data_IF_576040671569
#
_entry.id   IF_576040671569
#
_cell.length_a   1.000
_cell.length_b   1.000
_cell.length_c   1.000
_cell.angle_alpha   90.00
_cell.angle_beta   90.00
_cell.angle_gamma   90.00
#
_symmetry.space_group_name_H-M   'P 1'
#
loop_
_entity.id
_entity.type
_entity.pdbx_description
1 polymer ?
#
# COMPACT_ATOMS: atom_id res chain seq x y z
N UNK A 1 13.11 13.94 -2.52
CA UNK A 1 13.25 12.32 -2.35
C UNK A 1 13.29 11.68 -1.11
N UNK A 2 11.97 10.70 -1.45
CA UNK A 2 12.07 10.29 -0.62
C UNK A 2 12.63 9.08 0.01
N UNK A 3 14.16 9.35 0.63
CA UNK A 3 14.85 8.46 1.34
C UNK A 3 14.72 7.06 1.97
N UNK A 4 14.47 6.12 0.81
CA UNK A 4 14.18 5.12 0.82
C UNK A 4 15.20 4.12 1.56
N UNK A 5 15.44 3.82 3.08
CA UNK A 5 16.93 2.91 3.38
C UNK A 5 16.76 1.46 2.62
N UNK A 6 17.77 0.95 2.60
CA UNK A 6 17.51 -0.41 1.40
C UNK A 6 17.51 -1.43 2.88
N UNK A 7 16.29 -1.15 3.57
CA UNK A 7 16.43 -2.26 4.62
C UNK A 7 14.80 -3.33 4.19
N UNK A 8 15.11 -4.54 4.39
CA UNK A 8 14.02 -5.63 4.42
C UNK A 8 13.26 -5.88 5.78
N UNK A 9 12.13 -5.94 6.06
CA UNK A 9 11.64 -6.92 7.26
C UNK A 9 11.89 -8.34 6.86
N UNK A 10 12.67 -9.08 8.36
CA UNK A 10 12.57 -10.56 8.77
C UNK A 10 12.00 -10.52 9.55
N UNK A 11 11.57 -12.24 9.46
CA UNK A 11 11.00 -12.56 11.01
C UNK A 11 11.68 -13.93 10.89
N UNK A 12 11.97 -14.17 12.17
CA UNK A 12 12.63 -15.34 12.74
C UNK A 12 12.50 -15.73 14.37
N UNK A 13 11.60 -16.86 14.55
CA UNK A 13 11.56 -17.00 15.96
C UNK A 13 10.42 -16.09 16.02
N UNK A 14 9.22 -16.00 15.90
CA UNK A 14 8.40 -15.07 15.95
C UNK A 14 8.45 -13.37 16.18
N UNK A 15 9.69 -12.87 15.94
CA UNK A 15 10.32 -12.15 16.19
C UNK A 15 10.79 -11.11 14.47
N UNK A 16 10.74 -9.78 14.47
CA UNK A 16 11.21 -8.96 13.40
C UNK A 16 12.33 -8.66 13.79
N UNK A 17 13.12 -8.19 12.57
CA UNK A 17 14.71 -7.31 12.27
C UNK A 17 14.49 -7.05 10.81
N UNK A 18 15.71 -6.63 10.75
CA UNK A 18 15.87 -6.30 9.41
C UNK A 18 17.24 -6.15 8.79
N UNK A 19 17.29 -7.22 7.60
CA UNK A 19 18.41 -6.97 6.73
C UNK A 19 18.61 -5.50 5.13
N UNK A 20 19.71 -6.00 4.98
CA UNK A 20 20.46 -5.19 3.40
C UNK A 20 19.38 -5.96 2.62
N UNK A 21 20.11 -5.41 1.56
CA UNK A 21 20.04 -5.92 -0.11
C UNK A 21 21.20 -6.77 -0.25
N UNK A 22 22.13 -7.03 0.30
CA UNK A 22 22.97 -8.61 0.27
C UNK A 22 22.81 -9.61 1.60
N UNK A 23 21.28 -9.33 1.50
CA UNK A 23 20.99 -10.59 3.19
C UNK A 23 21.92 -10.38 4.19
N UNK A 24 22.69 -9.41 4.56
CA UNK A 24 23.12 -8.84 5.50
C UNK A 24 22.36 -8.42 7.02
N UNK A 25 21.94 -8.94 8.00
CA UNK A 25 21.22 -8.70 8.81
C UNK A 25 21.74 -7.71 9.34
N UNK A 26 21.28 -6.27 9.71
CA UNK A 26 21.41 -4.87 9.98
C UNK A 26 20.75 -4.73 11.71
N UNK A 27 19.42 -5.60 11.60
CA UNK A 27 19.26 -5.14 13.00
C UNK A 27 18.31 -7.14 13.07
N UNK A 28 19.12 -7.21 14.51
CA UNK A 28 18.61 -8.78 14.80
C UNK A 28 17.16 -8.97 15.22
N UNK A 29 16.79 -9.66 14.55
CA UNK A 29 14.81 -10.37 14.72
C UNK A 29 14.89 -10.21 16.67
N UNK A 30 14.76 -9.08 16.89
CA UNK A 30 14.06 -9.14 18.66
C UNK A 30 12.70 -8.20 18.67
N UNK A 31 12.02 -7.30 17.65
CA UNK A 31 10.62 -6.98 17.87
C UNK A 31 9.60 -7.74 17.68
N UNK A 32 8.39 -7.52 18.35
CA UNK A 32 7.27 -8.32 17.88
C UNK A 32 6.81 -7.70 16.70
N UNK A 33 6.69 -7.03 16.26
CA UNK A 33 6.49 -6.31 15.16
C UNK A 33 7.10 -5.25 14.55
N UNK A 34 7.36 -5.28 13.04
CA UNK A 34 7.94 -4.03 12.69
C UNK A 34 7.48 -3.47 11.52
N UNK A 35 7.23 -2.15 10.78
CA UNK A 35 6.69 -1.57 9.71
C UNK A 35 8.32 -1.40 8.61
N UNK A 36 7.90 -0.97 7.62
CA UNK A 36 9.02 -0.67 6.62
C UNK A 36 9.59 0.52 7.33
N UNK A 37 10.79 0.90 7.15
CA UNK A 37 11.60 1.94 7.28
C UNK A 37 11.02 3.02 6.16
N UNK A 38 10.41 4.15 6.93
CA UNK A 38 9.85 5.80 5.83
C UNK A 38 10.42 6.52 6.57
N UNK A 39 10.83 8.00 5.94
CA UNK A 39 11.68 9.20 6.59
C UNK A 39 12.42 8.65 7.51
N UNK A 40 13.27 7.87 6.88
CA UNK A 40 14.47 7.02 7.73
C UNK A 40 14.37 6.20 9.18
N UNK A 41 13.00 6.24 9.24
CA UNK A 41 12.31 6.09 10.49
C UNK A 41 11.32 4.59 10.56
N UNK A 42 11.36 3.51 11.41
CA UNK A 42 10.69 2.44 11.28
C UNK A 42 9.74 2.38 12.80
N UNK A 43 8.70 2.61 12.53
CA UNK A 43 7.73 1.99 13.43
C UNK A 43 7.90 0.91 14.48
N UNK A 44 8.34 -0.02 15.67
CA UNK A 44 8.44 -1.22 15.59
C UNK A 44 7.66 -1.37 17.40
N UNK A 45 7.40 -2.66 17.35
CA UNK A 45 6.51 -2.95 18.62
C UNK A 45 7.67 -3.95 19.22
N UNK A 46 7.65 -3.45 20.69
CA UNK A 46 8.30 -4.27 21.87
C UNK A 46 7.69 -4.11 23.43
N UNK A 47 7.80 -5.09 23.79
CA UNK A 47 6.82 -5.19 25.27
C UNK A 47 4.99 -4.69 25.23
N UNK A 48 4.99 -5.09 24.11
CA UNK A 48 3.25 -4.33 23.42
C UNK A 48 3.10 -3.16 23.40
N UNK A 49 4.55 -2.42 23.16
CA UNK A 49 4.14 -0.75 22.58
C UNK A 49 5.07 -0.74 21.69
N UNK A 50 4.36 0.59 20.64
CA UNK A 50 5.13 0.89 19.65
C UNK A 50 5.85 1.90 20.16
N UNK A 51 7.38 2.37 19.25
CA UNK A 51 8.16 2.88 19.06
C UNK A 51 8.75 3.36 17.96
N UNK A 52 9.75 4.14 17.46
CA UNK A 52 10.94 4.20 16.37
C UNK A 52 11.82 4.08 16.14
N UNK A 53 12.29 3.56 15.72
CA UNK A 53 13.84 3.36 15.59
C UNK A 53 14.71 3.78 14.20
N UNK A 54 15.67 3.96 13.92
CA UNK A 54 16.55 4.60 13.34
C UNK A 54 17.08 3.41 12.10
N UNK A 55 18.04 3.61 11.19
CA UNK A 55 18.03 2.83 10.36
C UNK A 55 19.41 1.86 10.74
N UNK A 56 20.18 1.83 11.45
CA UNK A 56 21.01 1.27 12.94
C UNK A 56 20.42 0.55 13.64
N UNK A 57 18.97 0.50 14.24
CA UNK A 57 18.29 0.22 14.82
C UNK A 57 18.13 0.54 16.32
N UNK A 58 18.79 2.28 16.55
CA UNK A 58 18.77 2.90 17.32
C UNK A 58 17.38 3.16 18.00
N UNK A 59 16.69 3.35 18.95
CA UNK A 59 15.79 4.05 19.28
C UNK A 59 15.62 5.73 19.42
N UNK A 60 14.90 6.29 18.57
CA UNK A 60 14.52 7.68 18.32
C UNK A 60 13.14 7.92 19.22
N UNK A 61 12.34 7.19 19.00
CA UNK A 61 11.14 7.64 20.15
C UNK A 61 11.29 6.28 20.93
N UNK A 62 11.07 6.60 22.25
CA UNK A 62 10.30 5.15 22.86
C UNK A 62 9.09 4.82 22.76
N UNK A 63 9.39 2.84 23.49
CA UNK A 63 8.06 2.17 23.43
C UNK A 63 7.01 2.61 24.02
N UNK A 64 5.98 3.78 23.72
CA UNK A 64 5.35 4.27 24.84
C UNK A 64 3.44 4.38 24.09
N UNK A 65 3.95 4.01 22.85
CA UNK A 65 2.60 4.18 22.04
C UNK A 65 1.77 3.01 22.26
N UNK A 66 0.57 2.95 21.86
CA UNK A 66 -0.56 1.61 22.30
C UNK A 66 -0.41 1.64 20.57
N UNK A 67 -0.54 1.87 19.76
CA UNK A 67 -0.34 2.11 18.13
C UNK A 67 0.07 3.06 17.53
N UNK A 68 1.02 2.73 16.38
CA UNK A 68 1.71 3.82 15.76
C UNK A 68 1.51 3.20 14.10
N UNK A 69 1.63 4.36 13.04
CA UNK A 69 1.87 3.78 12.13
C UNK A 69 3.00 5.22 11.75
N UNK A 70 3.56 4.83 10.23
CA UNK A 70 4.77 5.33 9.80
C UNK A 70 4.96 6.64 9.73
N UNK A 71 6.22 7.22 9.86
CA UNK A 71 6.44 8.85 9.66
C UNK A 71 5.98 8.90 8.37
N UNK A 72 5.44 9.77 7.83
CA UNK A 72 5.24 10.78 6.33
C UNK A 72 5.05 11.84 6.47
N UNK A 73 5.70 12.09 5.89
CA UNK A 73 5.56 13.64 5.42
C UNK A 73 5.86 15.06 6.87
N UNK A 74 6.89 14.36 7.52
CA UNK A 74 7.43 14.80 9.02
C UNK A 74 6.80 14.30 10.16
N UNK A 75 5.56 13.50 10.10
CA UNK A 75 4.43 13.57 11.18
C UNK A 75 4.24 11.84 11.18
N UNK A 76 3.54 11.02 12.47
CA UNK A 76 3.15 10.18 12.25
C UNK A 76 1.98 10.33 13.31
N UNK A 77 1.10 9.20 13.03
CA UNK A 77 -0.19 8.92 13.89
C UNK A 77 0.08 7.89 14.98
N UNK A 78 -0.24 8.02 15.81
CA UNK A 78 0.02 7.84 17.19
C UNK A 78 -1.35 7.52 17.75
N UNK A 79 -1.24 6.30 18.66
CA UNK A 79 -2.99 5.70 19.53
C UNK A 79 -2.30 5.97 21.08
N UNK A 80 -3.15 6.57 22.10
CA UNK A 80 -2.83 7.24 23.54
C UNK A 80 -3.61 6.19 23.98
N UNK A 81 -3.93 5.38 24.80
CA UNK A 81 -5.58 4.75 25.48
C UNK A 81 -6.30 4.47 24.03
N UNK A 82 -7.34 4.39 23.69
CA UNK A 82 -7.89 4.60 22.87
C UNK A 82 -8.15 5.85 21.47
N UNK A 83 -7.32 6.69 21.64
CA UNK A 83 -7.67 8.45 21.13
C UNK A 83 -6.29 8.10 20.17
N UNK A 84 -6.48 8.97 19.00
CA UNK A 84 -5.00 8.71 18.07
C UNK A 84 -4.99 10.43 17.75
N UNK A 85 -3.65 10.55 18.20
CA UNK A 85 -3.45 12.03 17.90
C UNK A 85 -2.28 11.96 16.97
N UNK A 86 -0.91 12.82 16.96
CA UNK A 86 -0.11 12.83 15.73
C UNK A 86 0.94 13.80 16.35
N UNK A 87 2.07 12.96 16.20
CA UNK A 87 3.48 13.66 16.92
C UNK A 87 4.86 13.95 15.51
N UNK A 88 5.53 14.79 15.89
CA UNK A 88 6.89 15.22 14.80
C UNK A 88 7.51 13.79 15.52
N UNK A 89 9.09 14.11 14.19
CA UNK A 89 10.19 12.90 14.75
C UNK A 89 10.56 13.28 15.88
N UNK A 90 10.68 14.48 16.50
CA UNK A 90 11.00 14.58 18.17
C UNK A 90 10.61 14.64 19.20
N UNK A 91 9.28 13.37 18.38
CA UNK A 91 8.38 12.87 19.62
C UNK A 91 7.35 14.16 20.36
N UNK A 92 7.14 15.31 20.26
CA UNK A 92 6.41 16.21 19.97
C UNK A 92 5.27 15.82 19.77
N UNK A 93 4.01 16.21 20.52
CA UNK A 93 2.54 15.73 20.42
C UNK A 93 2.27 17.35 19.41
N UNK A 94 1.58 17.04 17.94
CA UNK A 94 1.46 18.09 17.04
C UNK A 94 -0.02 17.63 17.43
N UNK A 95 -1.10 17.38 17.36
CA UNK A 95 -2.24 17.19 17.46
C UNK A 95 -2.92 16.03 18.96
N UNK A 96 -3.11 16.62 19.34
CA UNK A 96 -3.67 15.85 20.66
C UNK A 96 -4.81 14.59 20.27
N UNK A 97 -4.66 13.61 21.31
CA UNK A 97 -5.37 12.13 20.93
C UNK A 97 -6.95 12.99 21.16
N UNK A 98 -7.56 12.86 20.01
CA UNK A 98 -9.09 12.87 20.32
C UNK A 98 -10.20 12.41 19.07
N UNK A 99 -9.13 11.28 18.50
CA UNK A 99 -9.34 10.54 16.87
C UNK A 99 -9.96 9.56 17.48
N UNK A 100 -10.96 8.58 16.38
CA UNK A 100 -11.22 7.47 16.64
C UNK A 100 -10.16 6.68 15.55
N UNK A 101 -9.53 7.33 14.63
CA UNK A 101 -8.60 6.58 13.56
C UNK A 101 -7.74 8.37 13.20
N UNK A 102 -6.91 8.43 12.36
CA UNK A 102 -5.74 8.92 11.69
C UNK A 102 -4.96 8.06 10.87
N UNK A 103 -5.22 8.41 9.27
CA UNK A 103 -4.65 8.08 8.56
C UNK A 103 -2.91 8.51 8.63
N UNK A 104 -1.67 7.73 7.61
CA UNK A 104 -0.55 8.28 7.33
C UNK A 104 -0.75 9.66 6.91
N UNK A 105 0.01 10.75 6.93
CA UNK A 105 -0.05 11.92 5.88
C UNK A 105 -0.16 11.58 4.39
N UNK A 106 -0.80 12.19 3.33
CA UNK A 106 -0.19 12.22 1.96
C UNK A 106 -0.57 13.00 1.19
N UNK A 107 0.15 14.18 0.34
CA UNK A 107 0.06 15.05 0.09
C UNK A 107 -0.09 16.64 1.01
N UNK A 108 0.31 16.54 2.39
CA UNK A 108 0.11 17.66 2.90
C UNK A 108 -1.05 17.27 4.19
N UNK A 109 -2.05 16.44 4.34
CA UNK A 109 -3.06 16.32 4.73
C UNK A 109 -3.30 14.42 5.17
N UNK A 110 -3.99 14.85 6.02
CA UNK A 110 -4.28 13.46 6.81
C UNK A 110 -5.34 13.10 6.90
N UNK A 111 -6.54 12.07 6.84
CA UNK A 111 -7.56 11.33 6.70
C UNK A 111 -7.71 11.15 8.11
N UNK A 112 -9.02 11.34 8.92
CA UNK A 112 -9.10 11.64 9.88
C UNK A 112 -10.72 11.19 9.99
N UNK A 113 -11.13 10.32 11.18
CA UNK A 113 -12.43 9.67 11.74
C UNK A 113 -12.44 10.33 13.61
N UNK A 114 -13.75 10.98 13.70
CA UNK A 114 -13.99 11.43 14.50
C UNK A 114 -15.23 11.19 14.69
N UNK A 115 -16.23 10.76 15.61
CA UNK A 115 -17.33 10.37 16.05
C UNK A 115 -18.52 9.99 14.97
N UNK A 116 -17.81 8.56 13.83
CA UNK A 116 -18.15 8.09 12.73
C UNK A 116 -18.39 8.93 11.83
N UNK A 117 -17.74 10.34 11.58
CA UNK A 117 -17.86 11.34 10.06
C UNK A 117 -16.03 11.34 9.85
N UNK A 118 -15.87 10.88 9.15
CA UNK A 118 -14.25 11.19 8.15
C UNK A 118 -14.85 12.66 7.52
N UNK A 119 -13.02 13.17 7.76
CA UNK A 119 -12.74 14.65 6.77
C UNK A 119 -11.67 14.63 6.85
N UNK A 120 -10.37 15.53 6.55
CA UNK A 120 -9.13 15.87 6.62
C UNK A 120 -8.65 17.05 7.29
N UNK A 121 -7.40 16.93 8.14
CA UNK A 121 -6.78 17.93 8.16
C UNK A 121 -5.32 18.42 7.67
N UNK A 122 -5.16 19.60 7.66
CA UNK A 122 -3.68 19.58 7.65
C UNK A 122 -2.45 19.50 8.68
N UNK A 123 -1.11 19.67 8.43
CA UNK A 123 0.01 19.32 9.13
C UNK A 123 -0.69 20.58 10.15
N UNK A 124 -1.43 21.23 10.72
CA UNK A 124 -1.44 22.21 11.70
C UNK A 124 -2.40 22.16 12.07
N UNK A 125 -3.35 20.43 11.97
CA UNK A 125 -4.37 20.46 12.70
C UNK A 125 -5.82 21.34 11.91
N UNK A 126 -5.56 22.17 10.89
CA UNK A 126 -7.00 22.93 10.39
C UNK A 126 -7.90 21.79 10.27
N UNK A 127 -8.76 21.82 9.61
CA UNK A 127 -10.05 21.08 8.77
C UNK A 127 -10.12 21.51 8.01
N UNK A 128 -9.21 21.42 6.70
CA UNK A 128 -9.42 21.99 5.21
C UNK A 128 -10.88 20.99 4.68
N UNK A 129 -11.30 19.89 5.52
CA UNK A 129 -12.34 19.41 4.69
C UNK A 129 -12.79 18.99 5.71
N UNK A 130 -14.24 19.63 6.34
CA UNK A 130 -14.77 19.03 8.10
C UNK A 130 -15.41 17.71 7.74
N UNK A 131 -15.49 17.17 9.20
CA UNK A 131 -15.83 16.16 8.84
C UNK A 131 -17.10 15.67 8.70
N UNK A 132 -17.41 15.35 7.84
CA UNK A 132 -18.64 15.21 7.11
C UNK A 132 -19.14 13.75 6.56
N UNK A 133 -17.97 13.33 6.20
CA UNK A 133 -18.46 11.76 5.25
C UNK A 133 -18.54 10.70 6.24
N UNK A 134 -19.28 10.11 5.92
CA UNK A 134 -19.48 8.23 5.95
C UNK A 134 -18.65 7.83 5.94
N UNK A 135 -18.08 7.31 4.69
CA UNK A 135 -16.60 7.16 3.80
C UNK A 135 -15.94 8.01 3.45
N UNK A 136 -14.56 7.25 3.81
CA UNK A 136 -13.67 8.53 2.86
C UNK A 136 -11.81 7.73 2.80
N UNK A 137 -11.70 7.87 1.66
CA UNK A 137 -10.51 7.63 1.62
C UNK A 137 -9.16 8.74 1.56
N UNK A 138 -7.96 8.05 1.93
CA UNK A 138 -6.57 9.06 1.68
C UNK A 138 -6.65 9.39 -0.15
N UNK A 139 -5.62 10.84 0.07
CA UNK A 139 -5.31 11.04 -1.19
C UNK A 139 -4.65 10.68 -1.91
N UNK A 140 -5.25 10.03 -3.30
CA UNK A 140 -4.08 9.38 -4.26
C UNK A 140 -4.33 10.41 -5.15
N UNK A 141 -3.06 10.92 -6.07
CA UNK A 141 -3.28 11.45 -7.39
C UNK A 141 -4.13 13.07 -7.27
N UNK A 142 -4.09 13.82 -6.08
CA UNK A 142 -4.97 15.42 -6.19
C UNK A 142 -6.08 14.46 -5.67
N UNK A 143 -6.61 13.76 -5.94
CA UNK A 143 -8.11 13.54 -5.37
C UNK A 143 -8.07 12.38 -4.31
N UNK A 144 -9.59 12.70 -3.37
CA UNK A 144 -10.02 11.75 -2.60
C UNK A 144 -11.21 11.12 -2.62
N UNK A 145 -11.47 9.94 -2.94
CA UNK A 145 -12.50 9.56 -2.37
C UNK A 145 -13.48 8.79 -1.71
N UNK A 146 -14.72 9.92 -1.64
CA UNK A 146 -15.37 10.22 -0.49
C UNK A 146 -16.87 9.91 -0.49
N UNK A 147 -17.81 9.40 0.58
CA UNK A 147 -19.29 9.19 0.56
C UNK A 147 -19.94 9.89 1.60
N UNK A 148 -20.97 9.96 1.32
CA UNK A 148 -21.99 10.32 2.55
C UNK A 148 -23.66 10.20 1.82
N UNK A 149 -24.10 8.95 2.37
CA UNK A 149 -25.34 8.53 1.33
C UNK A 149 -25.09 7.72 0.32
N UNK A 150 -25.65 7.63 -0.37
CA UNK A 150 -25.35 6.03 -1.30
C UNK A 150 -24.71 6.43 -2.78
N UNK A 151 -23.75 7.43 -2.64
CA UNK A 151 -23.11 7.39 -4.13
C UNK A 151 -21.59 7.90 -3.63
N UNK A 152 -20.92 7.52 -4.10
CA UNK A 152 -19.03 7.71 -4.22
C UNK A 152 -18.96 8.85 -5.20
N UNK A 153 -17.57 9.59 -4.79
CA UNK A 153 -17.28 11.10 -5.30
C UNK A 153 -16.05 11.15 -5.19
N UNK A 154 -15.27 11.79 -6.48
CA UNK A 154 -13.58 12.43 -5.57
C UNK A 154 -13.87 13.75 -5.69
N UNK A 155 -12.97 14.53 -4.70
CA UNK A 155 -13.05 15.32 -4.33
C UNK A 155 -11.56 15.81 -4.17
N UNK A 156 -11.13 16.94 -4.26
CA UNK A 156 -9.44 17.92 -4.26
C UNK A 156 -9.54 18.32 -3.25
N UNK A 157 -8.27 18.84 -2.75
CA UNK A 157 -7.58 18.86 -1.22
C UNK A 157 -8.43 20.49 -1.07
N UNK A 158 -9.62 20.83 -1.47
CA UNK A 158 -10.30 22.24 -0.91
C UNK A 158 -11.75 21.42 -0.70
N UNK A 159 -12.00 20.27 -0.85
CA UNK A 159 -13.11 19.54 -0.54
C UNK A 159 -13.60 19.87 -1.71
N UNK A 160 -13.85 20.34 -2.79
CA UNK A 160 -14.95 20.67 -3.95
C UNK A 160 -14.74 19.26 -4.57
N UNK A 161 -15.95 18.93 -5.07
CA UNK A 161 -16.18 17.42 -5.88
C UNK A 161 -15.53 17.49 -7.39
N UNK A 162 -14.70 17.06 -7.68
CA UNK A 162 -14.06 17.01 -9.37
C UNK A 162 -14.82 16.32 -9.95
N UNK A 163 -15.46 14.75 -9.25
CA UNK A 163 -15.96 13.60 -10.26
C UNK A 163 -17.13 13.09 -9.36
N UNK A 164 -18.56 13.14 -10.24
CA UNK A 164 -19.26 12.56 -9.70
C UNK A 164 -19.82 11.35 -10.85
N UNK A 165 -19.48 10.25 -9.54
CA UNK A 165 -19.34 8.63 -10.20
C UNK A 165 -21.03 8.04 -10.18
N UNK A 166 -21.50 7.55 -11.22
CA UNK A 166 -22.63 7.11 -11.23
C UNK A 166 -22.08 5.34 -11.51
N UNK A 167 -21.30 4.27 -10.45
CA UNK A 167 -21.05 3.40 -10.17
C UNK A 167 -20.98 3.07 -9.46
N UNK A 168 -21.10 1.64 -8.78
CA UNK A 168 -21.30 0.88 -7.52
C UNK A 168 -20.24 1.12 -6.29
N UNK A 169 -18.97 0.93 -7.55
CA UNK A 169 -17.63 1.24 -6.41
C UNK A 169 -16.64 1.77 -6.93
N UNK A 170 -15.82 2.52 -6.55
CA UNK A 170 -14.88 3.14 -7.25
C UNK A 170 -13.16 3.47 -6.37
N UNK A 171 -12.73 3.07 -7.26
CA UNK A 171 -11.28 3.23 -6.38
C UNK A 171 -10.17 4.48 -6.72
N UNK A 172 -9.16 4.24 -6.14
CA UNK A 172 -7.81 5.09 -5.93
C UNK A 172 -7.48 4.96 -6.99
N UNK A 173 -6.70 6.99 -7.45
CA UNK A 173 -6.36 6.64 -9.25
C UNK A 173 -4.63 6.61 -8.76
N UNK A 174 -4.41 5.25 -9.92
CA UNK A 174 -3.15 5.29 -10.50
C UNK A 174 -2.60 5.26 -11.75
N UNK A 175 -1.58 6.05 -12.08
CA UNK A 175 -1.32 6.58 -13.12
C UNK A 175 -2.14 7.03 -14.22
N UNK A 176 -2.85 8.08 -13.21
CA UNK A 176 -4.07 9.00 -13.92
C UNK A 176 -5.44 7.62 -14.42
N UNK A 177 -5.22 6.84 -13.91
CA UNK A 177 -6.86 6.41 -13.90
C UNK A 177 -7.20 5.82 -12.90
N UNK A 178 -8.60 5.70 -12.17
CA UNK A 178 -8.92 4.65 -11.86
C UNK A 178 -9.94 3.48 -12.13
N UNK A 179 -10.07 2.68 -11.57
CA UNK A 179 -10.78 1.25 -11.72
C UNK A 179 -12.00 1.73 -11.26
N UNK A 180 -13.53 1.53 -11.73
CA UNK A 180 -14.54 1.18 -11.26
C UNK A 180 -15.42 0.24 -11.31
N UNK A 181 -16.69 0.20 -10.59
CA UNK A 181 -17.54 -1.19 -10.84
C UNK A 181 -18.40 -0.86 -10.93
N UNK A 182 -19.73 -1.60 -11.94
CA UNK A 182 -20.94 -1.21 -12.20
C UNK A 182 -21.59 -2.71 -12.59
N UNK A 183 -22.48 -3.43 -11.44
CA UNK A 183 -23.13 -4.83 -12.67
C UNK A 183 -22.22 -5.46 -12.31
N UNK A 184 -21.17 -5.40 -11.27
CA UNK A 184 -20.40 -6.20 -11.02
C UNK A 184 -19.16 -6.60 -12.15
N UNK A 185 -19.09 -5.97 -13.21
CA UNK A 185 -18.15 -5.38 -14.03
C UNK A 185 -17.04 -4.81 -13.81
N UNK A 186 -16.01 -4.62 -14.15
CA UNK A 186 -14.66 -3.49 -14.14
C UNK A 186 -14.82 -2.85 -14.94
N UNK A 187 -14.11 -1.48 -15.35
CA UNK A 187 -13.61 -0.83 -16.07
C UNK A 187 -12.52 0.42 -15.49
N UNK A 188 -12.02 1.56 -16.37
CA UNK A 188 -11.48 2.25 -16.41
C UNK A 188 -12.17 4.22 -16.20
N UNK A 189 -12.17 4.66 -15.18
CA UNK A 189 -12.17 6.25 -15.79
C UNK A 189 -11.04 6.91 -15.87
N UNK A 190 -11.08 7.81 -16.34
CA UNK A 190 -9.92 9.75 -16.57
C UNK A 190 -10.08 9.92 -15.43
N UNK A 191 -9.40 11.49 -15.10
CA UNK A 191 -9.17 12.52 -13.86
C UNK A 191 -10.51 13.09 -14.43
N UNK A 192 -11.06 13.08 -15.68
CA UNK A 192 -12.28 14.44 -15.48
C UNK A 192 -13.69 13.23 -15.82
N UNK A 193 -13.82 11.60 -15.05
CA UNK A 193 -14.75 10.58 -14.76
C UNK A 193 -14.97 10.43 -16.16
N UNK A 194 -14.88 10.36 -17.32
CA UNK A 194 -14.76 9.69 -18.43
C UNK A 194 -14.94 8.12 -18.93
N UNK A 195 -15.47 6.88 -18.91
CA UNK A 195 -14.71 5.70 -18.99
C UNK A 195 -14.12 5.79 -19.91
N UNK A 196 -12.65 4.88 -19.80
CA UNK A 196 -11.63 4.91 -20.92
C UNK A 196 -11.40 3.42 -21.35
N UNK A 197 -12.21 2.59 -20.11
CA UNK A 197 -11.58 0.94 -20.78
C UNK A 197 -13.31 0.69 -19.99
N UNK A 198 -14.26 -0.15 -21.26
CA UNK A 198 -15.36 -0.53 -20.90
C UNK A 198 -15.52 -1.94 -19.30
N UNK A 199 -16.56 -1.20 -19.20
CA UNK A 199 -17.29 -2.13 -17.80
C UNK A 199 -17.45 -3.99 -18.54
N UNK A 200 -16.13 -4.48 -18.66
CA UNK A 200 -16.27 -5.82 -19.25
C UNK A 200 -15.72 -7.00 -18.48
N UNK A 201 -14.33 -6.41 -17.48
CA UNK A 201 -13.80 -7.43 -16.87
C UNK A 201 -14.60 -7.93 -15.45
N UNK A 202 -14.42 -9.21 -14.84
CA UNK A 202 -15.09 -9.73 -13.90
C UNK A 202 -13.99 -8.94 -12.56
N UNK A 203 -12.92 -8.88 -12.65
CA UNK A 203 -12.28 -8.52 -11.38
C UNK A 203 -10.75 -7.12 -12.53
N UNK A 204 -9.97 -6.71 -11.44
CA UNK A 204 -9.09 -5.97 -11.91
C UNK A 204 -8.41 -4.89 -10.96
N UNK A 205 -7.10 -5.04 -10.84
CA UNK A 205 -5.98 -4.03 -9.91
C UNK A 205 -6.05 -2.82 -10.88
N UNK A 206 -5.48 -1.66 -10.04
CA UNK A 206 -5.50 -0.52 -10.71
C UNK A 206 -4.21 -0.48 -12.00
N UNK A 207 -3.43 0.72 -12.53
CA UNK A 207 -2.62 0.42 -13.21
C UNK A 207 -0.75 0.83 -12.57
N UNK A 208 -0.25 -0.15 -13.03
CA UNK A 208 0.69 -0.03 -12.04
C UNK A 208 2.43 -0.61 -13.48
N UNK A 209 3.24 0.26 -13.55
CA UNK A 209 3.92 -0.04 -14.86
C UNK A 209 3.07 0.15 -15.83
N UNK A 210 2.80 0.89 -16.44
CA UNK A 210 1.63 1.35 -17.80
C UNK A 210 0.44 -0.08 -18.02
N UNK A 211 0.33 -1.00 -17.06
CA UNK A 211 -0.22 -2.29 -17.37
C UNK A 211 -1.58 -2.16 -15.98
N UNK A 212 -2.30 -3.53 -16.28
CA UNK A 212 -3.59 -3.16 -15.05
C UNK A 212 -3.50 -4.96 -15.32
N UNK A 213 -3.86 -5.51 -14.42
CA UNK A 213 -4.02 -7.18 -14.74
C UNK A 213 -5.51 -7.08 -14.23
N UNK A 214 -6.17 -7.96 -15.25
CA UNK A 214 -7.57 -7.74 -15.36
C UNK A 214 -8.17 -9.33 -15.48
N UNK A 215 -9.24 -9.80 -15.14
CA UNK A 215 -9.96 -10.89 -15.37
C UNK A 215 -10.88 -11.56 -16.07
N UNK A 216 -10.91 -12.03 -16.99
CA UNK A 216 -11.82 -13.15 -17.68
C UNK A 216 -11.99 -14.11 -17.60
N UNK A 217 -13.37 -14.86 -17.38
CA UNK A 217 -13.99 -16.13 -17.06
C UNK A 217 -12.52 -15.76 -15.57
N UNK A 218 -12.04 -17.28 -15.52
CA UNK A 218 -11.55 -17.79 -14.38
C UNK A 218 -9.68 -17.30 -14.67
N UNK A 219 -9.53 -16.76 -16.23
CA UNK A 219 -8.14 -16.44 -16.26
C UNK A 219 -8.31 -14.44 -16.33
N UNK A 220 -6.54 -14.28 -15.64
CA UNK A 220 -6.05 -13.20 -15.75
C UNK A 220 -4.78 -13.05 -16.81
N UNK A 221 -4.80 -11.93 -17.62
CA UNK A 221 -3.89 -11.20 -18.42
C UNK A 221 -3.49 -9.79 -17.84
N UNK A 222 -2.85 -9.14 -18.83
CA UNK A 222 -2.79 -7.69 -18.42
C UNK A 222 -2.96 -6.78 -19.81
N UNK A 223 -3.33 -5.77 -19.30
CA UNK A 223 -3.89 -4.52 -20.54
C UNK A 223 -2.96 -3.37 -20.46
N UNK A 224 -2.70 -2.42 -21.59
CA UNK A 224 -2.42 -1.29 -21.69
C UNK A 224 -3.33 -0.45 -21.43
N UNK A 225 -2.96 1.04 -21.43
CA UNK A 225 -4.46 2.10 -20.97
C UNK A 225 -4.90 2.00 -22.31
N UNK A 226 -5.01 1.66 -23.10
CA UNK A 226 -6.31 1.48 -24.86
C UNK A 226 -6.35 0.18 -24.63
N UNK A 227 -6.66 -0.61 -23.44
CA UNK A 227 -7.57 -1.56 -23.30
C UNK A 227 -6.69 -2.91 -24.33
N UNK A 228 -5.85 -3.12 -24.92
CA UNK A 228 -5.22 -3.58 -25.42
C UNK A 228 -4.35 -4.74 -24.81
N UNK A 229 -4.22 -6.11 -24.97
CA UNK A 229 -3.51 -7.02 -24.09
C UNK A 229 -2.34 -7.14 -24.24
N UNK A 230 -1.54 -6.82 -23.34
CA UNK A 230 0.00 -6.79 -23.48
C UNK A 230 0.13 -8.30 -23.19
N UNK A 231 -0.46 -9.05 -22.29
CA UNK A 231 -0.60 -10.73 -22.25
C UNK A 231 -1.91 -11.12 -22.27
N UNK A 232 -2.36 -11.90 -22.90
CA UNK A 232 -3.06 -12.45 -22.72
C UNK A 232 -3.57 -13.31 -21.22
N UNK A 233 -5.06 -13.35 -20.90
CA UNK A 233 -5.54 -14.20 -19.87
C UNK A 233 -5.54 -15.31 -20.08
N UNK A 234 -4.04 -16.00 -18.88
CA UNK A 234 -3.98 -17.08 -19.13
C UNK A 234 -3.59 -17.78 -18.28
N UNK A 235 -3.24 -16.82 -17.33
CA UNK A 235 -2.88 -17.45 -15.44
C UNK A 235 -4.36 -17.60 -14.62
N UNK A 236 -4.13 -18.07 -13.71
CA UNK A 236 -5.42 -18.42 -13.01
C UNK A 236 -5.39 -16.96 -11.67
N UNK A 237 -4.24 -16.57 -11.40
CA UNK A 237 -4.36 -15.15 -10.49
C UNK A 237 -2.92 -14.93 -10.71
N UNK A 238 -2.87 -13.20 -10.68
CA UNK A 238 -1.57 -12.18 -11.39
C UNK A 238 -1.77 -11.12 -10.18
N UNK A 239 -0.54 -10.51 -9.47
CA UNK A 239 -0.45 -9.61 -9.21
C UNK A 239 0.16 -8.44 -10.20
N UNK A 240 0.20 -7.08 -9.61
CA UNK A 240 0.49 -5.48 -10.57
C UNK A 240 1.98 -6.12 -10.64
N UNK A 241 2.34 -5.61 -11.70
CA UNK A 241 3.88 -4.94 -12.51
C UNK A 241 3.94 -4.45 -11.09
N UNK A 242 5.29 -4.73 -10.34
CA UNK A 242 6.30 -3.64 -9.80
C UNK A 242 8.20 -4.16 -9.83
N UNK A 243 8.44 -3.36 -10.08
CA UNK A 243 10.09 -3.16 -10.85
C UNK A 243 10.14 -3.88 -11.60
N UNK A 244 9.53 -3.69 -13.10
CA UNK A 244 9.30 -4.37 -14.22
C UNK A 244 8.90 -6.63 -14.09
N UNK A 245 8.82 -6.74 -12.91
CA UNK A 245 8.43 -7.80 -12.61
C UNK A 245 6.84 -8.23 -12.17
N UNK A 246 6.54 -9.50 -12.43
CA UNK A 246 5.06 -9.54 -11.76
C UNK A 246 4.76 -11.49 -11.24
N UNK A 247 4.31 -11.97 -10.29
CA UNK A 247 4.01 -12.97 -9.97
C UNK A 247 2.92 -12.86 -10.62
N UNK A 248 2.66 -14.22 -10.88
CA UNK A 248 1.36 -15.02 -11.43
C UNK A 248 1.25 -16.61 -11.31
N UNK A 249 0.20 -16.88 -10.87
CA UNK A 249 -0.40 -18.38 -10.79
C UNK A 249 -0.60 -19.17 -11.67
N UNK A 250 0.09 -20.57 -11.69
CA UNK A 250 -0.71 -21.47 -12.42
C UNK A 250 -0.61 -22.96 -11.75
N UNK A 251 -1.71 -23.38 -12.11
CA UNK A 251 -1.99 -24.97 -11.09
C UNK A 251 -1.43 -24.46 -9.25
N UNK A 252 -2.05 -23.70 -8.91
CA UNK A 252 -1.72 -23.40 -7.63
C UNK A 252 -0.41 -23.12 -7.11
N UNK A 253 0.60 -22.92 -8.05
CA UNK A 253 1.88 -22.14 -7.74
C UNK A 253 2.60 -21.11 -8.87
N UNK A 254 2.86 -20.07 -7.96
CA UNK A 254 3.16 -18.68 -8.07
C UNK A 254 4.75 -18.47 -8.60
N UNK A 255 4.94 -17.86 -10.55
CA UNK A 255 6.08 -17.68 -11.04
C UNK A 255 6.31 -16.35 -11.06
N UNK A 256 7.29 -15.81 -11.60
CA UNK A 256 7.64 -14.61 -11.76
C UNK A 256 7.76 -14.55 -13.13
N UNK A 257 7.40 -13.55 -13.59
CA UNK A 257 7.28 -13.08 -15.48
C UNK A 257 7.80 -11.70 -15.89
N UNK A 258 8.56 -11.49 -16.58
CA UNK A 258 9.09 -9.64 -17.41
C UNK A 258 7.84 -9.28 -17.77
N UNK A 259 8.00 -8.24 -18.08
CA UNK A 259 7.07 -7.70 -18.66
C UNK A 259 6.38 -7.75 -20.33
N UNK A 260 6.99 -8.84 -20.89
CA UNK A 260 6.84 -9.27 -21.60
C UNK A 260 5.80 -10.79 -21.76
N UNK A 261 6.05 -10.97 -20.34
CA UNK A 261 4.89 -12.24 -20.15
C UNK A 261 5.95 -13.70 -19.97
N UNK A 262 7.54 -13.66 -20.29
CA UNK A 262 8.19 -14.77 -20.03
C UNK A 262 8.33 -15.01 -18.79
N UNK A 263 8.29 -16.32 -18.25
CA UNK A 263 9.11 -16.55 -17.28
C UNK A 263 10.45 -16.33 -16.81
N UNK A 264 10.92 -15.28 -15.44
CA UNK A 264 12.42 -15.47 -15.17
C UNK A 264 12.44 -16.94 -14.38
N UNK A 265 11.37 -16.97 -13.39
CA UNK A 265 10.43 -17.90 -12.74
C UNK A 265 9.28 -18.89 -12.86
N UNK A 266 9.76 -20.16 -13.27
CA UNK A 266 8.63 -21.23 -13.72
C UNK A 266 7.89 -21.25 -12.23
N UNK A 267 6.57 -21.53 -12.30
CA UNK A 267 5.89 -21.33 -10.84
C UNK A 267 6.29 -22.41 -9.59
N UNK A 268 6.55 -21.96 -9.24
CA UNK A 268 6.63 -23.14 -8.20
C UNK A 268 6.73 -22.58 -6.27
N UNK A 269 6.94 -21.41 -6.47
CA UNK A 269 6.27 -21.13 -4.98
C UNK A 269 4.79 -20.76 -4.24
N UNK A 270 4.57 -21.23 -3.19
CA UNK A 270 3.38 -21.35 -2.58
C UNK A 270 2.75 -19.49 -2.31
N UNK A 271 3.49 -19.15 -2.01
CA UNK A 271 3.04 -17.30 -2.37
C UNK A 271 3.95 -16.69 -2.11
N UNK A 272 3.60 -15.26 -2.57
CA UNK A 272 4.76 -14.38 -3.00
C UNK A 272 4.03 -12.83 -2.64
N UNK A 273 5.02 -12.29 -2.00
CA UNK A 273 4.71 -10.85 -2.30
C UNK A 273 5.25 -10.06 -3.79
N UNK A 274 5.02 -8.97 -3.98
CA UNK A 274 5.24 -8.14 -4.88
C UNK A 274 6.84 -7.26 -4.73
N UNK A 275 7.76 -7.45 -5.66
CA UNK A 275 9.16 -6.56 -5.76
C UNK A 275 8.62 -5.82 -4.92
N UNK A 276 10.26 -5.07 -3.56
CA UNK A 276 10.27 -4.14 -3.39
C UNK A 276 11.30 -3.77 -3.08
N UNK A 277 12.14 -2.51 -3.29
CA UNK A 277 13.80 -2.24 -3.15
C UNK A 277 14.50 -3.56 -3.77
N UNK A 278 14.32 -4.13 -4.62
CA UNK A 278 14.83 -5.26 -5.56
C UNK A 278 14.75 -6.75 -4.90
N UNK A 279 13.84 -6.25 -4.14
CA UNK A 279 13.92 -7.73 -3.33
C UNK A 279 11.95 -8.35 -3.68
N UNK A 280 11.49 -9.69 -3.36
CA UNK A 280 10.68 -10.17 -3.18
C UNK A 280 10.37 -11.23 -1.69
N UNK A 281 9.63 -11.24 -1.17
CA UNK A 281 9.52 -11.92 0.12
C UNK A 281 8.49 -13.29 -0.87
N UNK A 282 9.26 -14.99 -0.39
CA UNK A 282 7.88 -15.75 -1.47
C UNK A 282 8.16 -17.29 0.01
N UNK A 283 7.31 -17.95 -0.69
CA UNK A 283 7.39 -18.92 0.72
C UNK A 283 7.40 -20.40 -0.85
N UNK A 284 8.45 -20.96 -0.42
CA UNK A 284 8.70 -22.43 -1.16
C UNK A 284 8.89 -23.07 0.37
N UNK A 285 8.15 -24.12 -0.31
CA UNK A 285 8.02 -25.57 0.51
C UNK A 285 7.96 -24.77 2.13
N UNK A 286 6.77 -24.25 2.14
CA UNK A 286 6.41 -23.99 3.80
C UNK A 286 7.61 -23.03 4.46
N UNK A 287 8.51 -22.63 3.79
CA UNK A 287 9.35 -21.02 4.15
C UNK A 287 9.85 -20.46 3.67
N UNK A 288 9.74 -18.86 4.41
CA UNK A 288 10.09 -18.14 3.93
C UNK A 288 11.36 -17.51 3.14
N UNK A 289 11.55 -17.10 1.71
CA UNK A 289 12.94 -17.03 1.89
C UNK A 289 12.62 -15.57 0.83
N UNK A 290 14.02 -14.71 1.09
CA UNK A 290 14.08 -13.71 -0.18
C UNK A 290 14.62 -13.78 -1.45
N UNK A 291 14.07 -13.30 -2.52
CA UNK A 291 14.86 -13.29 -3.85
C UNK A 291 15.22 -12.14 -4.51
N UNK A 292 16.06 -12.39 -5.32
CA UNK A 292 16.15 -10.73 -6.20
C UNK A 292 15.41 -10.83 -7.36
N UNK A 293 15.60 -9.84 -8.32
CA UNK A 293 14.96 -9.63 -9.72
C UNK A 293 15.39 -10.67 -10.78
N UNK A 294 16.22 -11.61 -10.57
CA UNK A 294 16.66 -12.46 -11.36
C UNK A 294 16.75 -14.11 -10.46
N UNK A 295 15.63 -13.93 -9.33
CA UNK A 295 15.16 -14.98 -8.94
C UNK A 295 16.83 -15.86 -7.73
N UNK A 296 17.61 -15.26 -7.72
CA UNK A 296 18.01 -16.15 -6.28
C UNK A 296 18.13 -15.34 -5.55
N UNK A 297 18.46 -16.44 -4.63
CA UNK A 297 18.05 -16.47 -3.18
C UNK A 297 19.20 -15.01 -2.38
N UNK A 298 18.63 -14.14 -1.60
CA UNK A 298 19.25 -13.37 -0.61
C UNK A 298 19.17 -13.53 0.53
N UNK A 299 17.94 -14.23 1.32
CA UNK A 299 17.95 -14.75 2.41
C UNK A 299 17.25 -15.78 2.43
N UNK A 300 16.90 -16.73 3.74
CA UNK A 300 16.07 -17.69 3.85
C UNK A 300 15.96 -17.36 5.74
N UNK A 301 14.91 -18.08 5.97
CA UNK A 301 14.95 -18.37 7.17
C UNK A 301 15.30 -19.94 7.89
N UNK A 302 15.90 -19.09 8.65
CA UNK A 302 16.88 -20.73 9.18
C UNK A 302 15.94 -22.32 10.41
#
# INVERSE_FOLDING_TARGET
MKNYTNLFRIKSNDKWGYMDNNGQIIIEPVFQYAWDFWDSLAAVKMNNKWGYIDCNGKTVIDYKYKQSWNFSDGFAPVKIKEKWGIIDHNDNMVIEPSFNFIDEFSNGMALVNKNNKYGFLDKKGNYPIALKYENAFSFSEEVARVNNGDRWKYINSKGDEVINCDFDCVFDFHEGLAQVMKNFKYGFIDKSGNLVIELKYDSTDGFYEDTANVKIGEKCGYINKKDEFVIDPIFDEALNFSEGRAFVKMKDKWGCIDKSGRFILKPQFDDVNNFCNGAAMVILDDKYIYIDKEGKRIWKEQ
#
